data_IF_799352032058
#
_entry.id   IF_799352032058
#
_cell.length_a   1.000
_cell.length_b   1.000
_cell.length_c   1.000
_cell.angle_alpha   90.00
_cell.angle_beta   90.00
_cell.angle_gamma   90.00
#
_symmetry.space_group_name_H-M   'P 1'
#
loop_
_entity.id
_entity.type
_entity.pdbx_description
1 polymer ?
#
# COMPACT_ATOMS: atom_id res chain seq x y z
N UNK A 1 -27.79 7.30 19.35
CA UNK A 1 -26.57 7.87 18.05
C UNK A 1 -25.26 7.37 18.33
N UNK A 2 -24.28 6.71 17.36
CA UNK A 2 -23.37 6.80 18.46
C UNK A 2 -22.66 7.24 16.83
N UNK A 3 -21.90 8.56 17.44
CA UNK A 3 -20.84 8.95 16.41
C UNK A 3 -18.92 8.19 16.76
N UNK A 4 -19.30 8.50 15.01
CA UNK A 4 -17.50 7.38 15.43
C UNK A 4 -16.54 8.07 14.98
N UNK A 5 -15.84 7.63 16.17
CA UNK A 5 -14.34 8.28 16.98
C UNK A 5 -13.63 8.36 15.01
N UNK A 6 -13.70 8.92 14.24
CA UNK A 6 -12.57 8.62 13.37
C UNK A 6 -11.37 9.38 13.91
N UNK A 7 -10.41 8.32 14.84
CA UNK A 7 -9.26 8.79 14.99
C UNK A 7 -8.63 9.49 14.76
N UNK A 8 -8.25 10.90 15.35
CA UNK A 8 -7.34 11.87 14.47
C UNK A 8 -6.02 11.29 14.19
N UNK A 9 -6.04 11.13 12.88
CA UNK A 9 -4.60 10.63 11.82
C UNK A 9 -3.43 11.27 12.55
N UNK A 10 -2.93 10.64 13.73
CA UNK A 10 -1.65 11.26 13.30
C UNK A 10 -0.86 10.99 12.26
N UNK A 11 0.14 12.47 12.04
CA UNK A 11 0.36 12.56 10.55
C UNK A 11 1.77 11.66 10.53
N UNK A 12 1.54 10.50 10.81
CA UNK A 12 2.59 9.33 10.49
C UNK A 12 2.13 8.98 8.80
N UNK A 13 2.78 9.17 8.28
CA UNK A 13 2.37 8.00 6.75
C UNK A 13 1.95 7.16 7.13
N UNK A 14 0.79 7.08 6.54
CA UNK A 14 -0.19 5.82 6.70
C UNK A 14 0.93 3.94 6.65
N UNK A 15 2.35 3.93 6.76
CA UNK A 15 2.98 2.58 6.48
C UNK A 15 2.83 1.63 7.66
N UNK A 16 2.98 2.79 8.60
CA UNK A 16 3.46 2.10 10.05
C UNK A 16 2.77 0.93 10.64
N UNK A 17 1.15 0.99 10.80
CA UNK A 17 0.30 0.02 11.32
C UNK A 17 0.10 -1.36 10.43
N UNK A 18 0.19 -0.69 8.85
CA UNK A 18 -0.37 -1.68 8.09
C UNK A 18 1.37 -2.54 7.96
N UNK A 19 2.19 -2.26 7.75
CA UNK A 19 3.74 -2.44 7.41
C UNK A 19 4.29 -4.07 8.67
N UNK A 20 3.68 -3.38 9.52
CA UNK A 20 3.91 -3.99 10.72
C UNK A 20 3.17 -5.15 10.99
N UNK A 21 2.11 -5.24 10.35
CA UNK A 21 0.74 -6.32 10.35
C UNK A 21 1.24 -7.44 9.09
N UNK A 22 1.71 -6.90 7.21
CA UNK A 22 2.43 -7.35 6.77
C UNK A 22 3.77 -8.04 7.36
N UNK A 23 4.34 -7.65 7.75
CA UNK A 23 5.90 -7.87 8.55
C UNK A 23 5.81 -9.56 8.55
N UNK A 24 4.70 -9.19 10.08
CA UNK A 24 4.21 -10.71 10.76
C UNK A 24 3.67 -11.47 10.44
N UNK A 25 2.95 -11.27 9.02
CA UNK A 25 2.51 -12.31 7.98
C UNK A 25 2.59 -12.69 6.47
N UNK A 26 3.61 -12.04 6.05
CA UNK A 26 4.04 -12.08 4.55
C UNK A 26 3.15 -13.07 3.79
N UNK A 27 2.93 -14.34 4.59
CA UNK A 27 2.39 -15.14 3.49
C UNK A 27 0.83 -14.98 3.61
N UNK A 28 0.30 -14.39 4.43
CA UNK A 28 -1.29 -13.90 4.62
C UNK A 28 -2.15 -13.34 2.98
N UNK A 29 -2.77 -13.38 2.95
CA UNK A 29 -3.08 -13.09 1.54
C UNK A 29 -4.07 -11.50 1.55
N UNK A 30 -3.19 -10.84 1.10
CA UNK A 30 -3.73 -8.99 1.39
C UNK A 30 -4.31 -8.95 0.42
N UNK A 31 -4.99 -9.81 -1.09
CA UNK A 31 -5.52 -9.20 -2.16
C UNK A 31 -6.36 -10.54 -2.90
N UNK A 32 -7.47 -10.34 -3.53
CA UNK A 32 -8.19 -11.62 -4.00
C UNK A 32 -9.11 -10.56 -4.73
N UNK A 33 -8.34 -11.06 -6.57
CA UNK A 33 -9.28 -10.66 -7.76
C UNK A 33 -9.44 -11.74 -8.66
N UNK A 34 -10.72 -12.14 -9.41
CA UNK A 34 -10.73 -12.75 -10.35
C UNK A 34 -10.53 -14.31 -10.00
N UNK A 35 -10.72 -14.54 -8.63
CA UNK A 35 -10.10 -16.23 -8.42
C UNK A 35 -8.31 -16.08 -8.08
N UNK A 36 -7.73 -15.10 -8.43
CA UNK A 36 -6.29 -15.09 -8.06
C UNK A 36 -5.80 -14.04 -6.34
N UNK A 37 -5.25 -14.96 -5.99
CA UNK A 37 -5.07 -14.53 -4.23
C UNK A 37 -3.37 -13.45 -4.71
N UNK A 38 -3.12 -12.78 -3.78
CA UNK A 38 -1.90 -12.02 -3.87
C UNK A 38 -1.75 -11.94 -2.07
N UNK A 39 -0.34 -12.55 -1.88
CA UNK A 39 0.01 -12.40 -0.25
C UNK A 39 0.33 -11.02 -0.10
N UNK A 40 0.69 -10.80 1.04
CA UNK A 40 1.10 -9.50 1.57
C UNK A 40 2.77 -9.09 1.14
N UNK A 41 3.55 -10.31 0.89
CA UNK A 41 5.16 -10.67 0.53
C UNK A 41 4.98 -9.97 -0.89
N UNK A 42 4.67 -10.78 -1.79
CA UNK A 42 4.16 -10.85 -2.90
C UNK A 42 3.74 -8.97 -3.69
N UNK A 43 2.66 -8.32 -3.03
CA UNK A 43 2.34 -7.58 -2.75
C UNK A 43 2.97 -6.16 -2.49
N UNK A 44 3.73 -6.30 -1.47
CA UNK A 44 5.23 -5.24 -1.20
C UNK A 44 6.36 -5.45 -2.64
N UNK A 45 6.78 -6.76 -2.87
CA UNK A 45 7.63 -6.96 -3.91
C UNK A 45 7.02 -6.26 -5.06
N UNK A 46 6.01 -6.22 -5.46
CA UNK A 46 4.93 -5.50 -6.40
C UNK A 46 5.02 -3.97 -6.35
N UNK A 47 4.83 -3.52 -5.11
CA UNK A 47 4.80 -1.85 -4.80
C UNK A 47 6.49 -1.27 -4.86
N UNK A 48 6.93 -2.04 -4.16
CA UNK A 48 8.52 -2.03 -4.14
C UNK A 48 8.87 -1.42 -5.50
N UNK A 49 9.07 -3.04 -6.89
CA UNK A 49 9.30 -2.36 -7.85
C UNK A 49 8.81 -1.00 -8.69
N UNK A 50 7.21 -1.01 -8.34
CA UNK A 50 6.60 0.24 -9.16
C UNK A 50 7.50 1.41 -8.43
N UNK A 51 7.47 1.68 -7.06
CA UNK A 51 8.05 3.23 -6.57
C UNK A 51 9.62 2.77 -6.79
N UNK A 52 10.68 1.84 -7.25
CA UNK A 52 11.92 1.97 -7.63
C UNK A 52 11.63 2.51 -8.97
N UNK A 53 10.52 2.02 -9.98
CA UNK A 53 10.73 2.87 -11.17
C UNK A 53 10.65 4.07 -11.62
N UNK A 54 9.67 4.58 -10.51
CA UNK A 54 8.89 6.01 -10.55
C UNK A 54 10.58 6.61 -9.91
N UNK A 55 11.26 6.31 -8.69
CA UNK A 55 12.22 7.11 -7.98
C UNK A 55 13.39 7.00 -9.40
N UNK A 56 13.65 6.04 -10.48
CA UNK A 56 14.85 5.54 -11.03
C UNK A 56 13.96 7.08 -12.66
N UNK A 57 12.53 7.59 -12.64
CA UNK A 57 12.34 8.30 -13.65
C UNK A 57 11.94 9.59 -12.93
N UNK A 58 13.06 9.77 -11.97
CA UNK A 58 12.84 11.04 -11.19
C UNK A 58 12.10 11.75 -10.38
N UNK A 59 11.02 10.53 -9.89
CA UNK A 59 9.84 11.05 -9.50
C UNK A 59 10.53 11.27 -7.50
N UNK A 60 10.34 12.65 -7.03
CA UNK A 60 10.57 12.96 -5.54
C UNK A 60 9.53 13.36 -5.05
N UNK A 61 9.91 13.71 -3.75
CA UNK A 61 9.12 14.46 -3.01
C UNK A 61 7.93 15.40 -3.73
N UNK A 62 6.61 15.69 -3.11
CA UNK A 62 6.10 16.98 -3.81
C UNK A 62 5.75 16.75 -5.49
N UNK A 63 6.25 15.46 -5.79
CA UNK A 63 5.68 15.20 -7.01
C UNK A 63 4.28 14.59 -7.05
N UNK A 64 3.68 14.92 -8.31
CA UNK A 64 2.68 14.56 -8.65
C UNK A 64 2.47 12.83 -9.71
N UNK A 65 2.06 12.56 -9.42
CA UNK A 65 1.92 11.29 -10.25
C UNK A 65 0.60 10.59 -10.52
N UNK A 66 0.18 10.63 -11.73
CA UNK A 66 -0.96 10.42 -12.16
C UNK A 66 -1.86 8.54 -11.98
N UNK A 67 -2.53 8.07 -11.31
CA UNK A 67 -2.51 6.62 -11.52
C UNK A 67 -4.03 6.49 -12.06
N UNK A 68 -4.43 5.39 -13.30
CA UNK A 68 -5.28 5.15 -14.30
C UNK A 68 -5.25 3.02 -13.83
N UNK A 69 -6.40 3.04 -13.34
CA UNK A 69 -6.76 1.66 -13.35
C UNK A 69 -7.28 0.91 -14.82
N UNK A 70 -6.67 0.04 -14.94
CA UNK A 70 -7.60 -0.58 -16.25
C UNK A 70 -8.49 -1.67 -15.53
N UNK A 71 -10.31 -1.64 -15.67
CA UNK A 71 -10.70 -3.02 -15.57
C UNK A 71 -10.43 -4.51 -16.41
#
# INVERSE_FOLDING_TARGET
MGRGKYRRSDSSVLPDPFRAHADRRPDAIAHVHEGTSVSYREFDERVNRCARALIAAGVGPETRVGLMIGQ
#
